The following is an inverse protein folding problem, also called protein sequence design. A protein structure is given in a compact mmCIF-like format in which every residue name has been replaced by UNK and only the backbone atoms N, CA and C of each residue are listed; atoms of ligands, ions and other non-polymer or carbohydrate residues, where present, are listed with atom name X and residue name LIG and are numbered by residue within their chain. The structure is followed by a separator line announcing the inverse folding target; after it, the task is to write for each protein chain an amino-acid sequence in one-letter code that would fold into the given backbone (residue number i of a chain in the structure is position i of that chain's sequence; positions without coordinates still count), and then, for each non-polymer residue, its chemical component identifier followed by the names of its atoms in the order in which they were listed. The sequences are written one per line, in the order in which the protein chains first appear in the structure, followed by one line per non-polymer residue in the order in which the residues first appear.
data_IF_442908567617
#
_entry.id   IF_442908567617
#
_cell.length_a   1.000
_cell.length_b   1.000
_cell.length_c   1.000
_cell.angle_alpha   90.00
_cell.angle_beta   90.00
_cell.angle_gamma   90.00
#
_symmetry.space_group_name_H-M   'P 1'
#
loop_
_entity.id
_entity.type
_entity.pdbx_description
1 polymer ?
#
# COMPACT_ATOMS: atom_id res chain seq x y z
N UNK A 1 -17.55 11.27 9.74
CA UNK A 1 -16.78 10.26 9.15
C UNK A 1 -15.00 10.85 9.80
N UNK A 2 -14.77 9.84 10.98
CA UNK A 2 -13.36 9.60 11.30
C UNK A 2 -12.87 8.89 10.55
N UNK A 3 -11.34 8.85 9.95
CA UNK A 3 -10.40 8.42 9.50
C UNK A 3 -10.38 8.10 7.92
N UNK A 4 -10.59 9.19 7.49
CA UNK A 4 -10.46 9.18 6.24
C UNK A 4 -8.81 9.23 5.12
N UNK A 5 -7.97 9.20 6.23
CA UNK A 5 -6.46 9.28 6.20
C UNK A 5 -5.89 8.09 6.52
N UNK A 6 -5.17 7.37 6.28
CA UNK A 6 -3.86 6.52 7.18
C UNK A 6 -2.75 7.05 6.37
N UNK A 7 -2.17 7.77 7.38
CA UNK A 7 -0.61 8.68 7.42
C UNK A 7 0.36 7.77 8.24
N UNK A 8 1.62 6.81 7.33
CA UNK A 8 2.49 5.80 8.05
C UNK A 8 3.55 6.70 7.72
N UNK A 9 4.30 7.06 9.34
CA UNK A 9 5.73 7.95 9.30
C UNK A 9 6.22 6.73 9.66
N UNK A 10 7.39 6.83 8.75
CA UNK A 10 8.71 5.38 9.05
C UNK A 10 9.64 6.40 9.42
N UNK A 11 10.59 6.15 10.46
CA UNK A 11 12.13 6.87 10.95
C UNK A 11 12.86 5.94 11.61
N UNK A 12 14.40 5.80 11.42
CA UNK A 12 14.64 5.71 12.66
C UNK A 12 15.15 6.12 13.60
N UNK A 13 15.03 5.81 14.91
CA UNK A 13 14.97 6.86 16.29
C UNK A 13 16.28 5.37 17.18
N UNK A 14 16.93 6.66 18.24
CA UNK A 14 17.37 5.89 18.82
C UNK A 14 16.88 5.63 20.22
N UNK A 15 15.71 6.11 20.92
CA UNK A 15 14.98 5.84 21.44
C UNK A 15 13.48 5.76 20.90
N UNK A 16 12.76 4.61 20.53
CA UNK A 16 11.49 3.87 20.07
C UNK A 16 10.80 3.48 21.38
N UNK A 17 10.07 3.92 21.28
CA UNK A 17 8.77 3.25 22.84
C UNK A 17 7.37 2.61 22.01
N UNK A 18 7.24 1.10 21.52
CA UNK A 18 5.64 1.02 21.01
C UNK A 18 4.35 1.97 21.95
N UNK A 19 3.40 2.37 20.68
CA UNK A 19 2.45 3.02 21.74
C UNK A 19 1.14 2.58 21.00
N UNK A 20 0.32 2.72 21.11
CA UNK A 20 -0.80 2.91 20.68
C UNK A 20 -1.90 3.64 21.42
N UNK A 21 -2.36 4.56 20.82
CA UNK A 21 -3.48 5.58 20.94
C UNK A 21 -5.13 5.96 20.18
N UNK A 22 -6.26 6.03 21.06
CA UNK A 22 -7.26 5.91 19.93
C UNK A 22 -8.17 7.33 20.42
N UNK A 23 -7.71 7.97 19.50
CA UNK A 23 -8.63 9.42 19.43
C UNK A 23 -9.68 9.22 18.81
N UNK A 24 -10.74 10.48 19.46
CA UNK A 24 -11.59 10.55 18.81
C UNK A 24 -12.09 10.84 17.19
N UNK A 25 -10.84 11.24 16.56
CA UNK A 25 -10.78 11.97 15.34
C UNK A 25 -9.81 11.04 14.72
N UNK A 26 -8.97 9.58 15.06
CA UNK A 26 -8.08 9.07 14.64
C UNK A 26 -7.33 8.26 15.62
N UNK A 27 -6.57 6.74 14.36
CA UNK A 27 -5.95 6.00 15.82
C UNK A 27 -4.55 6.23 15.61
N UNK A 28 -3.90 6.39 16.16
CA UNK A 28 -1.94 6.17 15.86
C UNK A 28 -1.57 4.92 16.46
N UNK A 29 -0.90 4.17 15.88
CA UNK A 29 -0.40 2.52 16.54
C UNK A 29 1.48 3.41 15.57
N UNK A 30 2.60 3.27 16.78
CA UNK A 30 3.72 3.13 17.17
C UNK A 30 4.03 1.62 17.04
N UNK A 31 4.76 1.24 16.31
CA UNK A 31 5.86 -0.31 16.02
C UNK A 31 7.26 0.25 16.33
N UNK A 32 7.95 -0.31 16.83
CA UNK A 32 9.24 -0.54 17.21
C UNK A 32 9.88 -1.65 16.96
N UNK A 33 10.85 -1.65 16.21
CA UNK A 33 11.76 -2.98 15.65
C UNK A 33 13.15 -2.18 15.68
N UNK A 34 14.39 -3.73 15.56
CA UNK A 34 15.83 -3.13 15.67
C UNK A 34 16.17 -3.70 14.59
N UNK A 35 15.98 -4.58 13.57
CA UNK A 35 16.83 -4.53 12.36
C UNK A 35 16.57 -3.95 10.71
N UNK A 36 17.85 -3.91 10.26
CA UNK A 36 17.50 -3.61 9.02
C UNK A 36 16.30 -3.41 8.42
N UNK A 37 15.49 -2.49 7.60
CA UNK A 37 14.64 -2.43 7.18
C UNK A 37 13.03 -2.87 7.89
N UNK A 38 13.44 -3.23 8.74
CA UNK A 38 12.33 -3.92 9.67
C UNK A 38 10.89 -3.22 9.81
N UNK A 39 10.98 -1.89 9.47
CA UNK A 39 9.76 -0.86 9.55
C UNK A 39 8.95 -1.31 8.06
N UNK A 40 8.32 -2.68 7.94
CA UNK A 40 7.67 -2.72 6.46
C UNK A 40 6.56 -2.52 6.34
N UNK A 41 5.94 -2.18 7.54
CA UNK A 41 4.27 -2.19 7.80
C UNK A 41 4.04 -1.17 7.00
N UNK A 42 3.36 -1.26 5.66
CA UNK A 42 1.68 -0.92 5.14
C UNK A 42 1.30 0.34 4.58
N UNK A 43 2.49 1.00 3.80
CA UNK A 43 1.99 1.55 2.79
C UNK A 43 1.72 0.71 1.45
N UNK A 44 0.54 0.86 1.32
CA UNK A 44 -0.10 -0.72 0.31
C UNK A 44 0.90 -0.84 -0.37
N UNK A 45 1.50 -2.04 -0.27
CA UNK A 45 2.04 -2.77 -1.78
C UNK A 45 0.34 -2.71 -2.42
N UNK A 46 0.43 -2.09 -3.70
CA UNK A 46 -0.34 -2.32 -4.64
C UNK A 46 -0.20 -3.10 -5.48
N UNK A 47 -0.38 -4.49 -4.46
CA UNK A 47 -0.17 -5.71 -5.85
C UNK A 47 -1.05 -6.08 -6.94
N UNK A 48 -0.28 -5.08 -8.19
CA UNK A 48 -1.11 -5.65 -9.39
C UNK A 48 -1.31 -7.17 -9.64
N UNK A 49 -2.46 -7.89 -9.24
CA UNK A 49 -2.32 -9.11 -9.64
C UNK A 49 -2.29 -9.19 -11.43
N UNK A 50 -1.27 -10.23 -11.50
CA UNK A 50 -0.38 -10.64 -12.36
C UNK A 50 -1.59 -11.24 -13.52
N UNK A 51 -2.16 -11.93 -13.15
CA UNK A 51 -3.32 -12.23 -14.00
C UNK A 51 -4.47 -11.23 -14.73
N UNK A 52 -4.41 -10.07 -13.72
CA UNK A 52 -5.27 -8.56 -13.85
C UNK A 52 -4.73 -8.35 -15.12
N UNK A 53 -3.20 -8.00 -15.09
CA UNK A 53 -2.57 -7.26 -15.93
C UNK A 53 -2.18 -8.31 -17.10
N UNK A 54 -2.13 -9.26 -16.97
CA UNK A 54 -2.37 -9.73 -18.53
C UNK A 54 -3.51 -9.90 -19.39
N UNK A 55 -4.48 -9.73 -17.98
CA UNK A 55 -5.93 -10.45 -18.56
C UNK A 55 -6.29 -8.87 -19.50
N UNK A 56 -6.35 -7.56 -18.90
CA UNK A 56 -6.21 -6.55 -19.45
C UNK A 56 -5.12 -6.16 -20.83
N UNK A 57 -3.99 -6.53 -20.81
CA UNK A 57 -3.17 -6.51 -22.11
C UNK A 57 -3.61 -7.50 -23.86
N UNK A 58 -3.84 -8.41 -22.78
CA UNK A 58 -4.80 -9.20 -23.61
C UNK A 58 -5.99 -8.73 -24.42
N UNK A 59 -7.02 -8.33 -23.57
CA UNK A 59 -7.98 -7.80 -24.03
C UNK A 59 -7.95 -6.85 -24.53
N UNK A 60 -6.87 -5.62 -24.15
CA UNK A 60 -6.37 -4.13 -24.92
C UNK A 60 -6.27 -4.74 -26.64
N UNK A 61 -5.54 -6.05 -26.51
CA UNK A 61 -4.64 -6.64 -28.06
C UNK A 61 -5.87 -6.68 -28.80
N UNK A 62 -6.74 -7.73 -28.36
CA UNK A 62 -7.74 -8.40 -28.88
C UNK A 62 -9.01 -7.61 -29.38
N UNK A 63 -9.18 -6.40 -28.73
CA UNK A 63 -9.97 -5.54 -29.45
C UNK A 63 -9.28 -4.36 -29.95
N UNK A 64 -8.16 -4.24 -30.33
CA UNK A 64 -7.45 -3.20 -31.40
C UNK A 64 -6.86 -4.07 -32.47
N UNK A 65 -7.35 -5.57 -32.33
CA UNK A 65 -7.03 -5.97 -33.30
C UNK A 65 -7.96 -6.22 -34.74
N UNK A 66 -9.20 -6.27 -34.29
CA UNK A 66 -10.81 -5.92 -35.51
C UNK A 66 -10.69 -4.75 -35.42
N UNK A 67 -10.32 -3.61 -34.86
CA UNK A 67 -10.57 -2.21 -35.14
C UNK A 67 -9.59 -1.71 -36.35
N UNK A 68 -8.27 -2.38 -36.32
CA UNK A 68 -7.54 -2.20 -37.32
C UNK A 68 -7.37 -2.30 -38.50
N UNK A 69 -8.51 -3.63 -38.75
CA UNK A 69 -8.95 -4.49 -39.90
C UNK A 69 -8.15 -5.25 -40.04
N UNK A 70 -7.48 -6.02 -39.02
CA UNK A 70 -7.25 -7.80 -39.49
C UNK A 70 -8.62 -8.63 -39.01
#
# INVERSE_FOLDING_TARGET
VVGFFNVINKECAASCQPNYQDFTVGKQNVSCCSTDLCNHNGAGSVGSSYAATAAGLAASVLCALPRNGL
#
